data_IF_981180736951
#
_entry.id   IF_981180736951
#
_cell.length_a   1.000
_cell.length_b   1.000
_cell.length_c   1.000
_cell.angle_alpha   90.00
_cell.angle_beta   90.00
_cell.angle_gamma   90.00
#
_symmetry.space_group_name_H-M   'P 1'
#
loop_
_entity.id
_entity.type
_entity.pdbx_description
1 polymer ?
#
# COMPACT_ATOMS: atom_id res chain seq x y z
N UNK A 1 11.41 -3.81 -18.07
CA UNK A 1 11.45 -2.72 -17.26
C UNK A 1 9.45 -2.23 -17.20
N UNK A 2 8.45 -2.68 -17.00
CA UNK A 2 7.21 -1.97 -17.61
C UNK A 2 6.65 -0.77 -16.82
N UNK A 3 6.87 0.34 -17.46
CA UNK A 3 6.62 1.81 -16.53
C UNK A 3 5.70 1.68 -16.33
N UNK A 4 5.55 2.62 -15.50
CA UNK A 4 4.06 3.16 -14.28
C UNK A 4 3.18 3.40 -15.53
N UNK A 5 2.37 2.99 -15.23
CA UNK A 5 1.46 3.78 -16.12
C UNK A 5 0.63 4.89 -16.30
N UNK A 6 0.95 5.90 -17.32
CA UNK A 6 0.95 7.16 -17.30
C UNK A 6 -0.44 7.76 -17.93
N UNK A 7 -0.95 8.96 -17.55
CA UNK A 7 -1.97 9.44 -18.25
C UNK A 7 -1.79 10.58 -18.77
N UNK A 8 -2.50 10.70 -20.26
CA UNK A 8 -1.79 12.03 -20.85
C UNK A 8 -3.02 13.20 -20.34
N UNK A 9 -2.08 14.36 -20.13
CA UNK A 9 -3.41 15.31 -19.66
C UNK A 9 -3.58 16.44 -20.46
N UNK A 10 -2.94 16.34 -21.47
CA UNK A 10 -2.61 17.90 -22.10
C UNK A 10 -1.78 17.00 -23.03
N UNK A 11 -2.16 17.60 -24.28
CA UNK A 11 -1.62 17.49 -25.85
C UNK A 11 -1.59 19.13 -26.27
N UNK A 12 0.11 19.01 -26.94
CA UNK A 12 0.55 20.32 -27.25
C UNK A 12 1.10 20.24 -28.54
N UNK A 13 0.41 20.87 -29.81
CA UNK A 13 1.14 21.04 -30.65
C UNK A 13 1.47 22.81 -31.29
N UNK A 14 2.88 22.40 -31.89
CA UNK A 14 3.53 24.18 -31.90
C UNK A 14 3.31 23.94 -33.40
N UNK A 15 3.68 25.43 -34.13
CA UNK A 15 3.45 25.90 -35.13
C UNK A 15 4.48 24.65 -35.99
N UNK A 16 5.23 23.60 -36.23
CA UNK A 16 5.89 23.28 -36.77
C UNK A 16 4.87 21.90 -37.02
N UNK A 17 3.66 21.73 -36.14
CA UNK A 17 3.16 20.60 -36.04
C UNK A 17 4.21 19.65 -35.19
N UNK A 18 5.01 19.59 -34.41
CA UNK A 18 5.49 18.86 -33.42
C UNK A 18 4.73 18.67 -32.09
N UNK A 19 4.53 17.57 -31.86
CA UNK A 19 3.17 17.09 -30.71
C UNK A 19 4.39 17.19 -29.49
N UNK A 20 3.33 17.50 -28.19
CA UNK A 20 3.98 17.05 -26.70
C UNK A 20 3.11 16.61 -25.90
N UNK A 21 2.78 15.65 -25.36
CA UNK A 21 2.22 15.34 -24.30
C UNK A 21 2.82 15.44 -22.62
N UNK A 22 1.55 16.32 -22.22
CA UNK A 22 2.12 16.84 -20.43
C UNK A 22 1.18 15.26 -20.19
N UNK A 23 2.38 14.83 -19.47
CA UNK A 23 1.77 13.28 -18.67
C UNK A 23 1.93 13.07 -17.06
N UNK A 24 0.84 12.32 -16.51
CA UNK A 24 0.89 12.04 -14.96
C UNK A 24 0.87 11.02 -15.04
N UNK A 25 2.72 10.31 -14.23
CA UNK A 25 2.55 8.96 -13.43
C UNK A 25 1.74 8.47 -12.77
N UNK A 26 1.12 7.30 -12.57
CA UNK A 26 -0.28 7.30 -12.21
C UNK A 26 0.90 6.34 -10.57
N UNK A 27 0.52 6.73 -9.43
CA UNK A 27 0.71 6.60 -8.18
C UNK A 27 2.24 7.42 -7.11
N UNK A 28 2.43 8.86 -8.24
CA UNK A 28 3.70 9.29 -8.53
C UNK A 28 2.90 10.83 -7.76
N UNK A 29 3.91 11.57 -7.06
CA UNK A 29 3.65 12.94 -6.96
C UNK A 29 3.60 14.20 -8.07
N UNK A 30 2.44 15.13 -7.87
CA UNK A 30 2.51 15.79 -9.24
C UNK A 30 3.81 16.19 -9.72
N UNK A 31 5.32 16.10 -8.74
CA UNK A 31 5.88 16.79 -9.01
C UNK A 31 7.35 16.23 -10.51
N UNK A 32 6.32 14.75 -10.36
CA UNK A 32 6.97 13.58 -11.31
C UNK A 32 6.06 13.94 -12.62
N UNK A 33 5.30 14.81 -12.74
CA UNK A 33 4.75 15.36 -14.60
C UNK A 33 5.48 15.78 -15.07
N UNK A 34 5.71 15.26 -16.19
CA UNK A 34 6.20 15.58 -17.35
C UNK A 34 5.47 16.44 -19.03
N UNK A 35 6.59 16.79 -19.82
CA UNK A 35 6.31 16.83 -21.10
C UNK A 35 7.30 16.30 -22.15
N UNK A 36 6.15 14.85 -22.52
CA UNK A 36 6.82 14.45 -23.28
C UNK A 36 6.80 14.72 -25.29
N UNK A 37 8.24 14.71 -25.89
CA UNK A 37 7.48 15.28 -27.25
C UNK A 37 7.63 14.04 -28.04
N UNK A 38 6.70 13.69 -28.81
CA UNK A 38 5.76 12.69 -29.25
C UNK A 38 6.69 12.62 -31.07
N UNK A 39 6.95 10.91 -30.98
CA UNK A 39 7.38 10.96 -32.82
C UNK A 39 9.05 10.63 -33.01
N UNK A 40 9.58 11.17 -32.33
CA UNK A 40 11.08 10.90 -31.85
C UNK A 40 11.25 9.95 -31.55
N UNK A 41 12.28 9.19 -31.76
CA UNK A 41 11.94 7.44 -31.85
C UNK A 41 12.11 7.35 -29.93
N UNK A 42 11.77 6.16 -29.52
CA UNK A 42 11.57 5.94 -27.97
C UNK A 42 10.99 7.76 -27.34
N UNK A 43 9.71 7.25 -26.71
CA UNK A 43 9.89 8.58 -25.36
C UNK A 43 10.03 8.27 -24.27
N UNK A 44 11.49 8.96 -24.40
CA UNK A 44 12.77 8.77 -23.02
C UNK A 44 12.11 10.11 -22.23
N UNK A 45 11.50 9.99 -21.22
CA UNK A 45 11.52 10.91 -20.31
C UNK A 45 12.40 11.73 -20.12
N UNK A 46 12.61 12.67 -20.50
CA UNK A 46 13.78 14.31 -20.15
C UNK A 46 14.47 14.19 -18.88
N UNK A 47 13.83 13.86 -18.17
CA UNK A 47 14.59 12.95 -16.35
C UNK A 47 14.76 11.67 -16.25
N UNK A 48 15.76 10.86 -15.43
CA UNK A 48 15.33 9.46 -14.62
C UNK A 48 13.38 10.03 -14.46
N UNK A 49 12.93 9.19 -14.78
CA UNK A 49 11.63 9.09 -14.41
C UNK A 49 10.92 8.82 -12.64
N UNK A 50 10.41 9.17 -12.27
CA UNK A 50 10.07 9.12 -11.11
C UNK A 50 10.54 7.49 -10.11
N UNK A 51 11.24 7.42 -9.57
CA UNK A 51 11.51 6.40 -9.02
C UNK A 51 11.12 5.38 -8.95
N UNK A 52 11.22 3.83 -9.46
CA UNK A 52 10.75 2.93 -9.26
C UNK A 52 10.96 2.33 -8.33
N UNK A 53 10.22 2.85 -7.01
CA UNK A 53 10.33 2.23 -5.83
C UNK A 53 10.35 0.59 -6.24
N UNK A 54 11.23 0.04 -6.38
CA UNK A 54 11.69 -1.65 -6.04
C UNK A 54 11.98 -1.66 -4.85
N UNK A 55 12.49 -0.68 -3.76
CA UNK A 55 12.28 -0.93 -2.60
C UNK A 55 11.80 0.48 -1.81
N UNK A 56 11.21 0.03 -0.95
CA UNK A 56 10.23 1.01 -0.22
C UNK A 56 11.48 1.53 0.82
N UNK A 57 11.54 2.62 1.90
CA UNK A 57 12.33 2.74 2.59
C UNK A 57 12.55 2.08 3.49
N UNK A 58 13.55 1.62 4.39
CA UNK A 58 13.53 0.50 5.14
C UNK A 58 12.53 0.67 6.48
N UNK A 59 11.55 -0.50 6.47
CA UNK A 59 10.66 -0.40 7.44
C UNK A 59 9.14 0.22 7.14
N UNK A 60 9.59 0.17 5.68
CA UNK A 60 7.80 0.77 4.80
C UNK A 60 7.77 -0.31 3.77
N UNK A 61 6.34 -1.40 3.78
CA UNK A 61 6.24 -2.12 2.95
C UNK A 61 4.91 -1.83 2.17
N UNK A 62 4.54 -2.29 1.55
CA UNK A 62 3.09 -2.17 0.69
C UNK A 62 2.22 -3.82 1.39
N UNK A 63 1.07 -2.72 2.11
CA UNK A 63 -0.13 -3.63 2.50
C UNK A 63 -0.60 -4.14 1.12
N UNK A 64 -0.76 -5.34 1.28
CA UNK A 64 -2.06 -6.43 0.16
C UNK A 64 -3.31 -6.38 0.68
N UNK A 65 -2.92 -6.71 1.82
CA UNK A 65 -4.52 -7.04 2.71
C UNK A 65 -4.60 -6.87 3.76
N UNK A 66 -5.64 -6.53 5.01
CA UNK A 66 -5.92 -6.64 6.17
C UNK A 66 -7.01 -7.25 6.66
N UNK A 67 -6.24 -8.61 7.29
CA UNK A 67 -7.03 -9.64 7.23
C UNK A 67 -7.93 -9.90 8.78
N UNK A 68 -7.76 -9.61 10.16
CA UNK A 68 -8.16 -9.67 11.34
C UNK A 68 -7.84 -8.35 11.99
N UNK A 69 -8.89 -8.30 13.39
CA UNK A 69 -8.20 -7.66 14.36
C UNK A 69 -8.37 -8.26 15.45
N UNK A 70 -7.45 -7.44 16.12
CA UNK A 70 -7.47 -8.13 18.00
C UNK A 70 -6.96 -6.92 18.52
N UNK A 71 -7.54 -6.91 19.97
CA UNK A 71 -7.21 -5.80 21.11
C UNK A 71 -6.61 -6.05 21.79
N UNK A 72 -5.62 -5.50 22.02
CA UNK A 72 -4.46 -5.99 23.00
C UNK A 72 -4.12 -4.95 24.22
N UNK A 73 -4.31 -4.85 25.29
CA UNK A 73 -4.55 -3.55 25.98
C UNK A 73 -5.27 -2.63 25.70
N UNK A 74 -6.66 -2.92 25.09
CA UNK A 74 -7.07 -1.64 24.29
C UNK A 74 -7.05 -1.23 23.44
N UNK A 75 -6.01 -1.56 22.88
CA UNK A 75 -5.52 -1.27 21.67
C UNK A 75 -5.94 -1.94 20.40
N UNK A 76 -6.15 -0.95 19.21
CA UNK A 76 -6.68 -2.42 18.13
C UNK A 76 -5.33 -2.55 17.32
N UNK A 77 -5.31 -3.82 16.63
CA UNK A 77 -3.85 -4.23 15.86
C UNK A 77 -4.64 -5.08 15.18
N UNK A 78 -4.18 -5.26 13.57
CA UNK A 78 -4.41 -5.75 12.65
C UNK A 78 -3.24 -6.17 12.10
N UNK A 79 -4.18 -7.30 11.74
CA UNK A 79 -3.41 -8.63 11.41
C UNK A 79 -3.30 -8.24 9.08
N UNK A 80 -1.83 -8.32 9.00
CA UNK A 80 -1.50 -7.15 7.92
C UNK A 80 -0.75 -8.71 6.65
N UNK A 81 -1.24 -8.43 5.62
CA UNK A 81 -0.04 -9.67 4.52
C UNK A 81 0.20 -8.04 3.97
N UNK A 82 1.30 -8.54 3.44
CA UNK A 82 2.63 -7.66 3.01
C UNK A 82 2.76 -8.28 1.58
N UNK A 83 2.77 -7.28 0.52
CA UNK A 83 2.61 -7.06 -0.95
C UNK A 83 4.10 -7.69 -1.63
N UNK A 84 3.83 -8.75 -1.98
CA UNK A 84 5.59 -9.73 -2.39
C UNK A 84 6.11 -10.18 -1.27
N UNK A 85 5.23 -10.38 -0.15
CA UNK A 85 5.85 -11.25 0.69
C UNK A 85 4.70 -11.91 1.33
N UNK A 86 5.48 -13.36 1.89
CA UNK A 86 4.53 -14.64 2.42
C UNK A 86 3.63 -14.28 3.95
N UNK A 87 4.81 -13.44 4.71
CA UNK A 87 4.81 -13.28 6.19
C UNK A 87 3.61 -12.04 6.32
N UNK A 88 3.11 -12.31 7.30
CA UNK A 88 2.10 -11.63 7.93
C UNK A 88 2.32 -11.03 9.71
N UNK A 89 1.78 -10.04 9.97
CA UNK A 89 2.64 -9.55 10.85
C UNK A 89 0.99 -8.30 11.72
N UNK A 90 1.09 -8.26 13.13
CA UNK A 90 0.05 -7.44 13.73
C UNK A 90 0.90 -6.30 13.37
N UNK A 91 -0.26 -5.24 13.41
CA UNK A 91 0.29 -3.96 12.90
C UNK A 91 -0.36 -2.90 13.64
N UNK A 92 -0.18 -1.77 14.38
CA UNK A 92 -0.75 -1.04 15.03
C UNK A 92 -1.42 0.03 14.26
N UNK A 93 -2.68 0.46 14.42
CA UNK A 93 -3.19 1.53 13.27
C UNK A 93 -2.33 2.56 12.86
N UNK A 94 -1.71 3.32 13.42
CA UNK A 94 -0.62 4.55 13.16
C UNK A 94 0.37 4.09 12.04
N UNK A 95 0.79 2.75 11.95
CA UNK A 95 1.45 1.56 11.07
C UNK A 95 1.44 1.89 9.74
N UNK A 96 -0.14 1.77 9.24
CA UNK A 96 -0.85 2.78 8.07
C UNK A 96 -1.22 3.91 7.53
N UNK A 97 0.64 3.51 6.93
CA UNK A 97 0.79 5.17 6.63
C UNK A 97 0.87 5.11 4.45
N UNK A 98 0.15 6.46 4.33
CA UNK A 98 -0.36 6.70 2.85
C UNK A 98 -1.36 6.18 2.84
N UNK A 99 -2.22 6.92 1.49
CA UNK A 99 -3.34 6.88 1.01
C UNK A 99 -4.04 5.42 1.14
N UNK A 100 -2.97 4.30 0.13
CA UNK A 100 -3.70 2.90 0.23
C UNK A 100 -3.65 2.51 0.96
N UNK A 101 -3.09 2.12 1.99
CA UNK A 101 -3.00 1.47 3.21
C UNK A 101 -4.34 1.78 4.09
N UNK A 102 -4.09 3.10 4.44
CA UNK A 102 -5.11 3.72 5.16
C UNK A 102 -6.59 3.29 4.34
N UNK A 103 -6.64 3.43 3.04
CA UNK A 103 -8.02 2.71 2.37
C UNK A 103 -8.59 1.82 2.68
N UNK A 104 -7.38 0.55 2.66
CA UNK A 104 -7.88 -1.07 2.91
C UNK A 104 -8.23 -1.31 4.30
N UNK A 105 -7.30 -0.31 5.60
CA UNK A 105 -7.48 -0.48 6.57
C UNK A 105 -9.21 -0.14 7.32
N UNK A 106 -9.35 1.24 6.38
CA UNK A 106 -10.84 1.79 6.57
C UNK A 106 -12.11 0.85 6.16
N UNK A 107 -11.92 0.09 4.85
CA UNK A 107 -12.73 -0.42 4.06
C UNK A 107 -12.77 -2.08 5.11
N UNK A 108 -11.64 -2.46 5.75
CA UNK A 108 -11.31 -3.28 6.65
C UNK A 108 -12.47 -2.95 8.47
N UNK A 109 -12.18 -1.86 8.60
CA UNK A 109 -13.01 -1.48 9.57
C UNK A 109 -14.49 -1.18 9.39
N UNK A 110 -14.74 -0.94 8.14
CA UNK A 110 -16.47 -0.65 7.59
C UNK A 110 -16.81 -2.22 7.72
N UNK A 111 -16.43 -3.55 6.76
CA UNK A 111 -16.66 -4.71 7.01
C UNK A 111 -16.71 -5.64 8.39
N UNK A 112 -16.30 -5.14 9.09
CA UNK A 112 -15.96 -5.55 10.68
C UNK A 112 -16.57 -5.00 11.71
N UNK A 113 -17.26 -3.44 11.38
CA UNK A 113 -18.30 -3.17 12.16
C UNK A 113 -17.19 -2.26 13.18
N UNK A 114 -15.85 -1.44 13.00
CA UNK A 114 -14.94 -1.27 13.80
C UNK A 114 -14.95 0.60 13.57
N UNK A 115 -15.56 0.82 12.75
CA UNK A 115 -16.11 2.35 12.22
C UNK A 115 -16.99 2.98 13.62
N UNK A 116 -16.28 3.65 14.49
CA UNK A 116 -17.50 4.83 15.42
C UNK A 116 -17.20 5.93 14.35
N UNK A 117 -17.79 7.25 14.29
CA UNK A 117 -19.20 7.39 14.46
C UNK A 117 -20.02 8.18 13.80
N UNK A 118 -21.07 9.21 14.04
CA UNK A 118 -22.20 8.25 14.18
C UNK A 118 -23.40 7.92 13.42
N UNK A 119 -24.52 7.33 13.47
CA UNK A 119 -25.82 6.66 13.26
C UNK A 119 -26.59 7.22 12.88
N UNK A 120 -27.25 7.08 11.23
CA UNK A 120 -28.26 7.24 10.77
C UNK A 120 -28.78 5.88 9.87
N UNK A 121 -30.23 5.36 10.71
CA UNK A 121 -30.52 3.89 10.05
C UNK A 121 -30.88 4.03 9.27
N UNK A 122 -30.98 2.74 8.34
CA UNK A 122 -31.64 1.99 7.32
C UNK A 122 -31.53 0.72 7.13
N UNK A 123 -31.91 0.03 7.92
CA UNK A 123 -32.71 -1.31 7.96
C UNK A 123 -32.08 -2.81 6.87
N UNK A 124 -31.95 -4.04 7.24
CA UNK A 124 -32.04 -5.31 7.17
C UNK A 124 -31.09 -5.51 5.83
N UNK A 125 -30.53 -7.07 5.58
CA UNK A 125 -31.53 -7.97 6.95
C UNK A 125 -29.60 -9.03 6.69
N UNK A 126 -29.25 -9.55 7.62
CA UNK A 126 -29.23 -10.63 7.90
C UNK A 126 -28.97 -12.31 7.40
N UNK A 127 -27.89 -12.64 7.52
CA UNK A 127 -27.45 -14.13 7.55
C UNK A 127 -26.08 -14.37 8.54
N UNK A 128 -26.45 -15.18 9.37
CA UNK A 128 -25.43 -15.45 10.62
C UNK A 128 -24.99 -16.88 11.03
N UNK A 129 -24.02 -17.66 10.86
CA UNK A 129 -23.85 -18.93 12.14
C UNK A 129 -22.64 -19.02 11.81
N UNK A 130 -22.02 -19.21 13.25
CA UNK A 130 -21.29 -20.14 14.31
C UNK A 130 -20.87 -21.38 13.88
N UNK A 131 -19.78 -21.20 15.21
CA UNK A 131 -19.32 -21.97 16.08
C UNK A 131 -18.63 -23.29 15.05
N UNK A 132 -17.12 -23.92 15.75
CA UNK A 132 -17.09 -23.70 17.19
C UNK A 132 -15.63 -24.43 17.21
N UNK A 133 -14.68 -24.30 18.74
CA UNK A 133 -13.93 -25.36 19.20
C UNK A 133 -12.68 -26.47 18.47
N UNK A 134 -11.60 -26.65 18.98
CA UNK A 134 -10.90 -26.70 19.79
C UNK A 134 -9.18 -26.82 19.90
N UNK A 135 -8.48 -26.32 20.85
CA UNK A 135 -7.46 -27.13 21.23
C UNK A 135 -5.94 -27.28 20.35
N UNK A 136 -4.96 -26.39 21.91
CA UNK A 136 -3.89 -27.47 21.52
C UNK A 136 -2.02 -26.86 20.90
N UNK A 137 -1.48 -26.12 21.71
CA UNK A 137 -0.15 -26.24 22.39
C UNK A 137 0.77 -25.49 21.46
N UNK A 138 2.35 -25.32 22.06
CA UNK A 138 3.30 -24.55 21.13
C UNK A 138 3.78 -23.64 21.67
N UNK A 139 4.83 -23.36 22.46
CA UNK A 139 5.54 -22.09 23.14
C UNK A 139 6.97 -22.11 21.98
N UNK A 140 6.93 -19.99 21.90
CA UNK A 140 8.14 -19.91 22.19
C UNK A 140 8.19 -18.66 21.75
N UNK A 141 8.12 -17.54 22.37
CA UNK A 141 9.46 -16.35 22.79
C UNK A 141 10.39 -15.63 21.59
N UNK A 142 10.24 -14.66 21.95
CA UNK A 142 11.04 -13.74 21.91
C UNK A 142 12.21 -13.37 21.06
N UNK A 143 12.71 -12.29 20.50
CA UNK A 143 13.44 -11.03 21.11
C UNK A 143 14.05 -10.42 20.01
N UNK A 144 13.72 -9.43 19.92
CA UNK A 144 14.93 -7.70 20.05
C UNK A 144 16.22 -8.41 19.36
N UNK A 145 16.39 -7.71 18.99
CA UNK A 145 18.08 -7.00 18.42
C UNK A 145 19.57 -7.52 18.46
N UNK A 146 19.90 -6.78 17.61
CA UNK A 146 21.53 -6.92 17.45
C UNK A 146 22.47 -8.01 17.69
N UNK A 147 23.52 -8.16 17.27
CA UNK A 147 24.51 -7.55 15.84
C UNK A 147 25.56 -8.42 16.01
N UNK A 148 26.58 -8.14 14.66
CA UNK A 148 27.65 -7.87 14.75
C UNK A 148 28.61 -9.60 14.71
N UNK A 149 28.84 -9.49 13.56
CA UNK A 149 30.10 -10.69 12.95
C UNK A 149 31.75 -10.41 13.47
N UNK A 150 32.38 -11.07 14.05
CA UNK A 150 33.86 -11.48 14.00
C UNK A 150 34.30 -12.56 13.49
N UNK A 151 35.08 -12.54 12.62
CA UNK A 151 35.93 -13.51 11.83
C UNK A 151 36.97 -14.01 12.46
N UNK A 152 37.55 -15.50 12.18
CA UNK A 152 38.48 -15.94 12.72
C UNK A 152 38.25 -17.35 12.71
N UNK A 153 39.17 -18.55 11.13
CA UNK A 153 40.12 -18.25 10.79
C UNK A 153 39.89 -19.21 9.69
#
# INVERSE_FOLDING_TARGET
GLWAEAAVLRLDVDEAGRRAVYIRYKGFSAKYNETVEVGIGRIRPKAAGPPVIKEAPDGIYLVDEVLQVRFVKGRAEFLTSWKGYSDISWEPERSFIGPDAKRKLRLFKQSNGLGGAPSKPAKAAAASSTAATSAAAGAAAAAAAAAEVAHAS
#
